data_IF_351516239101
#
_entry.id   IF_351516239101
#
_cell.length_a   1.000
_cell.length_b   1.000
_cell.length_c   1.000
_cell.angle_alpha   90.00
_cell.angle_beta   90.00
_cell.angle_gamma   90.00
#
_symmetry.space_group_name_H-M   'P 1'
#
loop_
_entity.id
_entity.type
_entity.pdbx_description
1 polymer ?
#
# COMPACT_ATOMS: atom_id res chain seq x y z
N UNK A 1 -51.00 39.42 6.18
CA UNK A 1 -49.74 39.44 6.70
C UNK A 1 -49.75 37.86 6.95
N UNK A 2 -50.76 36.75 6.11
CA UNK A 2 -50.40 35.17 6.17
C UNK A 2 -49.22 34.40 5.27
N UNK A 3 -49.64 35.39 4.03
CA UNK A 3 -49.18 35.24 2.97
C UNK A 3 -47.35 34.77 3.06
N UNK A 4 -46.93 36.21 3.10
CA UNK A 4 -44.89 36.46 3.73
C UNK A 4 -45.05 35.16 4.80
N UNK A 5 -45.47 34.72 5.70
CA UNK A 5 -45.25 33.46 6.50
C UNK A 5 -44.92 32.39 5.42
N UNK A 6 -45.81 31.92 4.85
CA UNK A 6 -46.06 30.55 3.95
C UNK A 6 -44.64 30.58 3.13
N UNK A 7 -44.30 32.01 2.18
CA UNK A 7 -43.06 31.86 1.49
C UNK A 7 -41.64 31.54 2.23
N UNK A 8 -41.69 32.40 3.70
CA UNK A 8 -40.22 32.25 4.58
C UNK A 8 -40.57 30.81 4.91
N UNK A 9 -41.51 30.10 5.51
CA UNK A 9 -41.06 28.62 5.86
C UNK A 9 -40.72 27.79 4.70
N UNK A 10 -41.37 27.72 3.23
CA UNK A 10 -40.97 27.16 2.08
C UNK A 10 -39.39 27.50 1.91
N UNK A 11 -39.20 28.94 1.64
CA UNK A 11 -37.64 28.60 1.60
C UNK A 11 -36.90 28.30 2.75
N UNK A 12 -36.90 28.17 4.11
CA UNK A 12 -36.32 27.86 4.77
C UNK A 12 -36.20 26.19 4.56
N UNK A 13 -37.40 25.25 4.33
CA UNK A 13 -37.27 24.54 3.87
C UNK A 13 -36.23 23.70 2.73
N UNK A 14 -36.72 24.48 1.70
CA UNK A 14 -35.69 24.16 0.32
C UNK A 14 -34.08 24.21 0.77
N UNK A 15 -33.51 25.38 2.09
CA UNK A 15 -32.21 25.40 2.61
C UNK A 15 -31.64 24.09 3.10
N UNK A 16 -33.02 23.60 3.75
CA UNK A 16 -32.12 22.56 5.41
C UNK A 16 -32.03 21.28 3.80
N UNK A 17 -32.73 21.47 2.80
CA UNK A 17 -33.00 19.94 2.02
C UNK A 17 -31.62 19.99 1.11
N UNK A 18 -31.21 20.75 0.84
CA UNK A 18 -29.74 20.75 -0.14
C UNK A 18 -28.64 20.93 1.05
N UNK A 19 -28.61 20.84 2.04
CA UNK A 19 -27.05 20.57 2.95
C UNK A 19 -27.50 19.16 3.39
N UNK A 20 -28.03 18.29 3.31
CA UNK A 20 -27.94 16.79 2.92
C UNK A 20 -27.85 16.37 2.19
N UNK A 21 -27.29 16.65 0.78
CA UNK A 21 -26.40 16.53 -0.31
C UNK A 21 -24.75 16.56 -0.43
N UNK A 22 -23.62 15.91 0.72
CA UNK A 22 -22.72 16.05 0.66
C UNK A 22 -22.48 14.55 0.17
N UNK A 23 -22.75 14.35 -1.18
CA UNK A 23 -22.24 13.36 -1.83
C UNK A 23 -20.65 13.58 -1.67
N UNK A 24 -20.30 12.07 -0.87
CA UNK A 24 -18.33 12.24 -1.06
C UNK A 24 -17.94 12.27 -2.32
N UNK A 25 -18.06 13.51 -2.97
CA UNK A 25 -16.78 13.74 -4.25
C UNK A 25 -15.91 13.11 -3.86
N UNK A 26 -15.19 12.21 -5.00
CA UNK A 26 -13.46 11.86 -4.54
C UNK A 26 -12.65 12.83 -4.19
N UNK A 27 -12.03 13.09 -3.19
CA UNK A 27 -11.03 14.33 -3.03
C UNK A 27 -9.43 13.72 -3.15
N UNK A 28 -9.26 14.55 -4.63
CA UNK A 28 -8.20 13.99 -5.29
C UNK A 28 -6.97 14.49 -4.35
N UNK A 29 -7.41 14.47 -2.37
CA UNK A 29 -5.79 14.45 -1.52
C UNK A 29 -7.16 14.57 -0.29
N UNK A 30 -5.96 14.52 0.78
CA UNK A 30 -6.25 14.61 2.59
C UNK A 30 -6.93 15.69 2.61
N UNK A 31 -7.85 16.15 3.28
CA UNK A 31 -7.64 17.22 4.10
C UNK A 31 -7.01 17.06 5.71
N UNK A 32 -7.10 18.10 5.85
CA UNK A 32 -6.40 18.56 7.44
C UNK A 32 -7.39 17.57 8.65
N UNK A 33 -8.88 17.47 8.33
CA UNK A 33 -9.45 16.96 9.17
C UNK A 33 -9.45 15.53 9.04
N UNK A 34 -8.99 14.70 7.77
CA UNK A 34 -8.59 13.26 7.28
C UNK A 34 -7.26 12.98 7.76
N UNK A 35 -6.39 13.80 7.92
CA UNK A 35 -5.04 13.95 8.69
C UNK A 35 -5.08 13.34 9.71
N UNK A 36 -6.18 14.20 10.29
CA UNK A 36 -5.91 14.31 12.07
C UNK A 36 -6.81 12.79 12.48
N UNK A 37 -7.98 12.60 11.34
CA UNK A 37 -8.35 11.21 12.01
C UNK A 37 -7.65 10.06 11.80
N UNK A 38 -6.86 10.35 10.76
CA UNK A 38 -5.31 8.73 10.25
C UNK A 38 -4.50 9.01 11.61
N UNK A 39 -4.08 9.99 11.80
CA UNK A 39 -3.18 10.25 12.83
C UNK A 39 -3.50 9.44 14.15
N UNK A 40 -5.05 9.97 14.57
CA UNK A 40 -5.93 9.38 15.81
C UNK A 40 -5.73 7.43 15.94
N UNK A 41 -6.04 7.04 14.84
CA UNK A 41 -6.08 5.96 14.09
C UNK A 41 -4.43 5.48 14.42
N UNK A 42 -3.36 5.72 13.70
CA UNK A 42 -2.06 5.42 14.00
C UNK A 42 -1.62 5.59 15.56
N UNK A 43 -2.29 6.79 16.56
CA UNK A 43 -1.68 6.83 17.46
C UNK A 43 -2.62 6.16 18.60
N UNK A 44 -3.07 5.09 18.08
CA UNK A 44 -3.83 4.04 18.95
C UNK A 44 -3.39 2.33 18.19
N UNK A 45 -2.50 2.58 17.74
CA UNK A 45 -1.19 1.52 17.42
C UNK A 45 -0.49 1.31 18.82
N UNK A 46 -0.46 2.26 19.82
CA UNK A 46 0.77 2.56 20.74
C UNK A 46 0.19 2.20 21.98
N UNK A 47 1.04 1.23 23.00
CA UNK A 47 2.28 0.69 22.70
C UNK A 47 2.33 -0.28 21.56
N UNK A 48 3.40 -0.87 20.69
CA UNK A 48 3.59 -1.37 19.31
C UNK A 48 3.41 -2.99 19.74
N UNK A 49 2.80 -3.79 19.36
CA UNK A 49 2.36 -5.48 19.87
C UNK A 49 2.96 -6.23 18.58
N UNK A 50 3.10 -5.54 17.52
CA UNK A 50 3.86 -6.75 16.97
C UNK A 50 4.18 -6.29 15.58
N UNK A 51 4.89 -6.60 14.67
CA UNK A 51 5.94 -6.06 13.59
C UNK A 51 4.70 -5.41 12.51
N UNK A 52 3.26 -5.79 12.34
CA UNK A 52 3.05 -5.39 11.30
C UNK A 52 2.45 -3.97 11.41
N UNK A 53 1.95 -3.91 12.48
CA UNK A 53 1.47 -2.66 13.26
C UNK A 53 2.35 -1.72 13.23
N UNK A 54 3.19 -2.19 13.65
CA UNK A 54 4.88 -1.12 13.87
C UNK A 54 5.06 -0.61 12.50
N UNK A 55 5.12 -1.54 11.61
CA UNK A 55 5.28 -1.00 10.13
C UNK A 55 4.75 -0.07 9.66
N UNK A 56 3.53 -0.55 9.59
CA UNK A 56 2.32 0.33 8.72
C UNK A 56 2.13 1.72 9.86
N UNK A 57 2.15 1.76 11.07
CA UNK A 57 1.72 2.75 12.10
C UNK A 57 3.42 3.83 11.85
N UNK A 58 4.32 3.39 11.54
CA UNK A 58 5.43 4.06 11.04
C UNK A 58 5.65 5.02 9.96
N UNK A 59 4.90 3.79 9.14
CA UNK A 59 5.07 4.11 7.24
C UNK A 59 3.62 5.44 7.59
N UNK A 60 2.87 5.70 7.87
CA UNK A 60 1.73 6.75 8.53
C UNK A 60 2.00 7.46 9.05
N UNK A 61 2.83 7.59 10.14
CA UNK A 61 3.55 8.79 10.28
C UNK A 61 4.53 9.32 9.49
N UNK A 62 5.11 8.94 8.91
CA UNK A 62 6.37 9.17 7.85
C UNK A 62 5.33 10.07 6.57
N UNK A 63 4.27 9.50 6.01
CA UNK A 63 3.38 9.82 4.69
C UNK A 63 2.96 11.50 5.28
N UNK A 64 2.37 11.32 6.77
CA UNK A 64 1.54 12.16 7.10
C UNK A 64 2.66 13.52 7.79
N UNK A 65 4.31 13.31 7.68
CA UNK A 65 5.48 14.25 8.25
C UNK A 65 4.95 14.42 9.68
N UNK A 66 4.43 13.41 10.18
CA UNK A 66 4.11 13.86 12.00
C UNK A 66 5.62 13.13 12.73
N UNK A 67 5.49 13.49 13.73
CA UNK A 67 6.62 12.84 15.22
C UNK A 67 5.87 11.84 15.54
N UNK A 68 6.79 10.65 15.36
CA UNK A 68 6.40 9.64 16.28
C UNK A 68 5.89 9.40 17.92
N UNK A 69 4.76 8.92 18.42
CA UNK A 69 5.15 8.85 20.23
C UNK A 69 6.27 8.16 20.41
N UNK A 70 6.89 7.32 19.93
CA UNK A 70 8.20 6.61 20.76
C UNK A 70 8.89 6.25 19.49
N UNK A 71 10.20 5.83 19.78
CA UNK A 71 11.12 5.30 18.60
C UNK A 71 11.16 4.02 18.99
N UNK A 72 10.36 3.37 17.64
CA UNK A 72 10.45 1.98 17.28
C UNK A 72 11.50 0.94 16.89
N UNK A 73 12.84 1.94 16.74
CA UNK A 73 13.65 1.17 16.31
C UNK A 73 14.36 -0.38 16.93
N UNK A 74 14.35 -0.12 18.55
CA UNK A 74 14.49 -1.67 19.43
C UNK A 74 13.29 -2.76 18.80
N UNK A 75 12.62 -2.15 19.32
CA UNK A 75 11.43 -2.77 18.64
C UNK A 75 11.68 -3.85 17.18
N UNK A 76 11.39 -3.18 16.39
CA UNK A 76 12.22 -3.96 15.41
C UNK A 76 13.08 -4.79 15.03
N UNK A 77 14.26 -4.58 15.63
CA UNK A 77 15.17 -5.60 15.85
C UNK A 77 14.89 -6.73 17.11
N UNK A 78 14.28 -6.53 17.63
CA UNK A 78 13.63 -7.15 18.75
C UNK A 78 12.85 -8.33 18.65
N UNK A 79 12.14 -8.24 17.43
CA UNK A 79 11.08 -8.97 17.20
C UNK A 79 10.93 -10.02 16.07
N UNK A 80 12.33 -9.38 15.39
CA UNK A 80 12.38 -10.58 13.81
C UNK A 80 12.98 -12.19 14.40
N UNK A 81 12.11 -12.51 13.92
CA UNK A 81 12.08 -14.34 14.19
C UNK A 81 12.34 -14.61 12.44
N UNK A 82 14.17 -15.05 12.18
CA UNK A 82 14.89 -15.53 11.12
C UNK A 82 13.89 -16.70 10.16
N UNK A 83 13.13 -17.64 10.76
CA UNK A 83 12.37 -18.67 10.13
C UNK A 83 10.85 -18.01 9.91
N UNK A 84 10.35 -16.57 9.71
CA UNK A 84 9.45 -16.33 9.19
C UNK A 84 9.42 -15.02 8.26
N UNK A 85 9.72 -14.97 7.21
CA UNK A 85 10.37 -14.03 6.30
C UNK A 85 9.47 -12.32 6.02
N UNK A 86 8.03 -12.76 7.00
CA UNK A 86 6.79 -12.02 6.99
C UNK A 86 7.91 -10.68 8.57
N UNK A 87 8.53 -11.34 9.19
CA UNK A 87 8.82 -10.28 10.56
C UNK A 87 10.02 -9.95 9.59
N UNK A 88 10.81 -10.73 9.17
CA UNK A 88 11.94 -9.76 8.32
C UNK A 88 11.48 -8.34 7.34
N UNK A 89 10.05 -8.80 6.75
CA UNK A 89 10.42 -7.97 5.73
C UNK A 89 9.63 -6.36 6.45
N UNK A 90 8.22 -6.85 7.66
CA UNK A 90 7.95 -5.71 8.18
C UNK A 90 9.15 -4.84 9.08
N UNK A 91 10.23 -5.65 9.67
CA UNK A 91 11.17 -5.30 10.84
C UNK A 91 12.08 -3.84 9.54
N UNK A 92 12.19 -4.45 8.34
CA UNK A 92 13.17 -3.63 7.64
C UNK A 92 12.64 -2.78 7.04
N UNK A 93 11.31 -3.21 6.49
CA UNK A 93 10.51 -1.76 5.49
C UNK A 93 9.85 -0.82 7.12
N UNK A 94 10.01 -0.87 8.41
CA UNK A 94 9.77 0.22 9.00
C UNK A 94 11.14 0.66 9.49
N UNK A 95 12.15 0.27 9.63
CA UNK A 95 13.52 0.57 10.20
C UNK A 95 13.93 1.67 9.16
N UNK A 96 13.69 1.24 7.66
CA UNK A 96 14.12 2.28 6.63
C UNK A 96 13.86 3.83 6.67
N UNK A 97 12.63 3.55 7.43
CA UNK A 97 11.83 4.87 7.94
C UNK A 97 12.38 5.82 8.96
N UNK A 98 13.14 5.28 9.55
CA UNK A 98 13.84 5.64 10.91
C UNK A 98 14.69 6.09 10.45
N UNK A 99 15.24 7.65 10.92
CA UNK A 99 16.46 8.30 11.02
C UNK A 99 17.77 7.29 12.00
N UNK A 100 18.34 6.69 11.31
CA UNK A 100 19.78 5.91 12.00
C UNK A 100 19.13 4.70 12.64
N UNK A 101 18.16 3.94 12.17
CA UNK A 101 18.01 2.54 13.14
C UNK A 101 18.37 2.00 11.96
N UNK A 102 19.48 0.84 12.58
CA UNK A 102 20.09 0.01 11.90
C UNK A 102 19.75 -1.39 12.86
N UNK A 103 19.68 -2.46 12.25
CA UNK A 103 18.84 -3.45 12.80
C UNK A 103 20.58 -4.36 13.02
N UNK A 104 20.55 -5.18 14.29
CA UNK A 104 21.63 -6.07 14.23
C UNK A 104 21.36 -7.34 14.13
N UNK A 105 20.46 -8.02 13.68
CA UNK A 105 20.37 -9.46 13.22
C UNK A 105 20.98 -9.42 12.16
N UNK A 106 22.10 -10.89 12.31
CA UNK A 106 23.56 -11.09 11.56
C UNK A 106 22.59 -12.11 10.41
N UNK A 107 23.43 -12.79 9.00
CA UNK A 107 22.97 -13.72 8.65
C UNK A 107 21.38 -13.38 7.52
N UNK A 108 20.77 -12.05 7.66
CA UNK A 108 19.77 -11.93 6.93
C UNK A 108 19.67 -12.34 5.63
N UNK A 109 20.93 -12.12 5.34
CA UNK A 109 21.33 -11.95 3.59
C UNK A 109 21.21 -13.66 2.87
N UNK A 110 21.77 -14.34 3.94
CA UNK A 110 21.79 -15.88 3.14
C UNK A 110 20.59 -16.12 3.48
N UNK A 111 19.64 -15.73 4.39
CA UNK A 111 18.44 -16.35 4.61
C UNK A 111 17.43 -16.02 3.57
N UNK A 112 17.34 -14.74 2.78
CA UNK A 112 16.98 -13.81 2.33
C UNK A 112 17.06 -14.50 0.73
N UNK A 113 18.33 -14.83 0.18
CA UNK A 113 18.99 -15.22 -1.35
C UNK A 113 18.13 -16.53 -0.88
N UNK A 114 18.24 -17.57 -0.01
CA UNK A 114 17.86 -19.02 -0.04
C UNK A 114 16.28 -19.22 -0.09
N UNK A 115 15.31 -18.15 0.10
CA UNK A 115 13.94 -18.06 0.05
C UNK A 115 13.90 -18.12 -1.67
N UNK A 116 14.61 -17.13 -2.10
CA UNK A 116 14.56 -17.12 -3.99
C UNK A 116 15.00 -18.36 -4.65
N UNK A 117 13.80 -18.60 -4.67
CA UNK A 117 13.51 -20.37 -5.33
C UNK A 117 11.83 -20.37 -6.09
N UNK A 118 12.50 -21.21 -7.11
CA UNK A 118 11.02 -21.28 -8.17
C UNK A 118 10.11 -22.06 -6.98
N UNK A 119 10.47 -23.00 -5.90
CA UNK A 119 9.38 -23.41 -5.28
C UNK A 119 8.67 -22.62 -3.83
N UNK A 120 9.26 -21.68 -4.02
CA UNK A 120 8.93 -20.67 -2.83
C UNK A 120 7.37 -19.71 -3.42
N UNK A 121 6.15 -19.30 -2.37
CA UNK A 121 5.44 -18.56 -2.95
C UNK A 121 5.74 -17.60 -3.41
N UNK A 122 5.21 -16.79 -4.35
CA UNK A 122 5.54 -15.47 -4.76
C UNK A 122 5.55 -14.03 -3.73
N UNK A 123 4.80 -14.49 -2.72
CA UNK A 123 4.60 -13.51 -1.12
C UNK A 123 6.35 -13.92 -0.46
N UNK A 124 6.55 -15.21 -0.62
CA UNK A 124 8.07 -15.08 0.21
C UNK A 124 9.31 -14.39 -0.57
N UNK A 125 9.03 -14.48 -1.96
CA UNK A 125 9.85 -13.75 -2.87
C UNK A 125 9.92 -11.82 -2.77
N UNK A 126 8.32 -11.61 -2.67
CA UNK A 126 8.43 -10.52 -2.38
C UNK A 126 8.74 -10.23 -0.81
N UNK A 127 8.61 -10.52 0.62
CA UNK A 127 9.14 -10.23 1.87
C UNK A 127 10.75 -10.63 0.94
N UNK A 128 11.23 -11.75 0.72
CA UNK A 128 13.03 -11.91 0.41
C UNK A 128 13.61 -10.23 0.03
N UNK A 129 12.92 -10.25 -1.13
CA UNK A 129 13.81 -9.11 -2.50
C UNK A 129 13.69 -7.65 -1.49
N UNK A 130 12.03 -7.20 -0.75
CA UNK A 130 11.92 -6.09 -0.53
C UNK A 130 12.80 -5.87 0.61
N UNK A 131 13.09 -6.81 1.55
CA UNK A 131 13.90 -6.75 2.63
C UNK A 131 15.22 -6.41 2.20
N UNK A 132 15.59 -7.57 1.17
CA UNK A 132 17.16 -6.94 0.48
C UNK A 132 17.24 -5.78 -0.03
N UNK A 133 16.29 -5.33 -0.45
CA UNK A 133 16.39 -4.02 -0.94
C UNK A 133 16.67 -2.72 -0.16
N UNK A 134 15.70 -2.97 1.12
CA UNK A 134 15.70 -2.30 2.32
C UNK A 134 16.75 -2.16 3.08
N UNK A 135 17.42 -3.39 3.15
CA UNK A 135 18.92 -3.66 3.99
C UNK A 135 20.12 -2.84 2.84
N UNK A 136 19.69 -2.59 1.95
CA UNK A 136 20.58 -2.33 0.64
C UNK A 136 21.81 -3.37 0.58
N UNK A 137 21.27 -4.29 0.49
CA UNK A 137 21.66 -5.66 0.07
C UNK A 137 22.12 -6.20 -1.42
N UNK A 138 22.70 -6.84 -1.75
CA UNK A 138 22.91 -7.02 -3.64
C UNK A 138 21.69 -8.18 -3.54
N UNK A 139 21.20 -7.19 -4.60
CA UNK A 139 19.87 -8.26 -5.05
C UNK A 139 20.44 -8.97 -6.41
N UNK A 140 20.81 -10.28 -6.66
CA UNK A 140 20.95 -10.93 -8.07
C UNK A 140 19.51 -10.44 -8.91
N UNK A 141 19.41 -9.53 -9.78
CA UNK A 141 18.29 -9.23 -10.46
C UNK A 141 18.05 -9.98 -11.53
N UNK A 142 18.58 -10.62 -11.94
CA UNK A 142 18.71 -11.81 -13.60
C UNK A 142 18.23 -12.93 -12.58
N UNK A 143 18.40 -13.85 -11.99
CA UNK A 143 17.87 -14.76 -10.89
C UNK A 143 16.49 -14.48 -10.38
N UNK A 144 16.36 -13.38 -9.96
CA UNK A 144 15.19 -12.99 -8.93
C UNK A 144 13.96 -12.64 -10.59
N UNK A 145 14.21 -11.87 -11.33
CA UNK A 145 13.44 -12.03 -12.54
C UNK A 145 13.01 -12.98 -13.56
N UNK A 146 14.10 -14.21 -13.20
CA UNK A 146 13.78 -15.56 -13.81
C UNK A 146 12.91 -16.45 -13.09
N UNK A 147 13.37 -16.51 -11.62
CA UNK A 147 12.21 -16.95 -10.50
C UNK A 147 10.93 -16.24 -10.59
N UNK A 148 11.00 -14.94 -10.82
CA UNK A 148 9.49 -14.47 -10.51
C UNK A 148 8.56 -14.52 -11.62
N UNK A 149 9.36 -14.93 -12.95
CA UNK A 149 8.71 -15.24 -14.37
C UNK A 149 8.30 -16.56 -14.52
N UNK A 150 9.02 -17.09 -13.67
CA UNK A 150 8.78 -18.76 -13.41
C UNK A 150 7.06 -19.18 -12.34
N UNK A 151 7.26 -17.79 -11.88
CA UNK A 151 6.12 -18.52 -10.82
C UNK A 151 4.71 -17.94 -11.22
N UNK A 152 4.83 -16.55 -12.31
CA UNK A 152 3.70 -16.42 -12.80
C UNK A 152 3.41 -17.25 -13.96
N UNK A 153 4.24 -17.72 -14.60
CA UNK A 153 3.43 -19.18 -15.96
C UNK A 153 2.67 -19.78 -15.05
N UNK A 154 2.86 -20.07 -13.88
CA UNK A 154 1.63 -21.27 -13.31
C UNK A 154 0.73 -20.51 -12.20
N UNK A 155 0.88 -19.21 -11.69
CA UNK A 155 -0.34 -18.51 -11.66
C UNK A 155 0.52 -16.65 -11.43
N UNK A 156 -0.80 -16.33 -12.25
CA UNK A 156 -0.68 -15.21 -12.19
C UNK A 156 -2.08 -14.05 -12.51
N UNK A 157 -2.50 -14.85 -10.73
CA UNK A 157 -3.75 -13.94 -10.18
C UNK A 157 -3.31 -12.96 -9.86
N UNK A 158 -3.86 -11.71 -9.85
CA UNK A 158 -3.90 -10.70 -9.25
C UNK A 158 -2.96 -10.22 -8.25
N UNK A 159 -3.17 -10.81 -7.39
CA UNK A 159 -2.22 -10.84 -6.17
C UNK A 159 -0.98 -10.97 -6.41
N UNK A 160 -0.17 -12.03 -7.11
CA UNK A 160 0.63 -12.82 -7.78
C UNK A 160 1.40 -11.23 -8.48
N UNK A 161 0.37 -10.74 -9.67
CA UNK A 161 1.54 -9.49 -9.95
C UNK A 161 1.64 -8.38 -9.39
N UNK A 162 0.30 -8.44 -8.44
CA UNK A 162 0.88 -7.66 -7.32
C UNK A 162 2.00 -7.48 -6.96
N UNK A 163 2.39 -8.80 -6.30
CA UNK A 163 4.12 -9.28 -5.56
C UNK A 163 5.17 -9.01 -6.88
N UNK A 164 4.65 -9.70 -7.82
CA UNK A 164 5.80 -9.36 -8.73
C UNK A 164 6.13 -7.77 -9.37
N UNK A 165 5.19 -6.67 -9.46
CA UNK A 165 5.22 -5.34 -9.53
C UNK A 165 6.44 -5.05 -8.74
N UNK A 166 6.17 -5.28 -7.18
CA UNK A 166 6.66 -4.77 -6.16
C UNK A 166 8.40 -5.12 -6.02
N UNK A 167 8.13 -6.58 -6.18
CA UNK A 167 9.60 -6.93 -6.82
C UNK A 167 10.43 -6.75 -7.69
N UNK A 168 9.67 -6.69 -9.20
CA UNK A 168 9.83 -5.58 -9.99
C UNK A 168 11.16 -4.23 -9.75
N UNK A 169 10.25 -3.48 -9.04
CA UNK A 169 10.56 -1.93 -8.77
C UNK A 169 11.88 -2.17 -7.78
N UNK A 170 12.52 -3.26 -7.14
CA UNK A 170 13.34 -3.55 -6.28
C UNK A 170 14.80 -4.14 -7.34
N UNK A 171 14.35 -4.26 -8.28
CA UNK A 171 15.54 -4.35 -9.77
C UNK A 171 16.25 -3.30 -10.39
N UNK A 172 17.24 -3.42 -10.79
CA UNK A 172 18.17 -2.46 -11.49
C UNK A 172 17.96 -1.93 -12.80
N UNK A 173 17.26 -3.41 -13.67
CA UNK A 173 17.13 -3.51 -14.86
C UNK A 173 16.06 -4.34 -15.25
N UNK A 174 15.82 -4.20 -16.51
CA UNK A 174 14.87 -5.54 -17.22
C UNK A 174 13.02 -5.27 -16.81
N UNK A 175 12.86 -4.00 -16.23
CA UNK A 175 11.56 -3.56 -15.91
C UNK A 175 10.40 -4.12 -16.94
N UNK A 176 10.74 -3.75 -18.32
CA UNK A 176 9.44 -3.79 -19.01
C UNK A 176 8.78 -4.92 -19.49
N UNK A 177 9.26 -6.56 -18.97
CA UNK A 177 8.08 -7.82 -19.01
C UNK A 177 7.21 -7.67 -17.94
N UNK A 178 7.49 -6.95 -16.61
CA UNK A 178 6.57 -6.90 -15.62
C UNK A 178 5.70 -5.57 -16.31
N UNK A 179 6.03 -4.58 -16.33
CA UNK A 179 5.33 -3.32 -16.95
C UNK A 179 4.39 -3.22 -18.34
N UNK A 180 4.60 -4.31 -19.06
CA UNK A 180 3.35 -4.91 -20.05
C UNK A 180 2.62 -5.80 -19.67
N UNK A 181 2.65 -6.55 -18.44
CA UNK A 181 1.20 -7.07 -17.49
C UNK A 181 0.81 -5.97 -16.59
N UNK A 182 0.98 -4.64 -16.81
CA UNK A 182 0.44 -3.23 -15.82
C UNK A 182 -1.14 -3.83 -16.76
N UNK A 183 -1.10 -3.75 -17.49
CA UNK A 183 -2.45 -3.34 -18.33
C UNK A 183 -3.01 -4.22 -18.82
N UNK A 184 -2.76 -5.30 -18.50
CA UNK A 184 -3.86 -7.16 -17.84
C UNK A 184 -4.47 -7.26 -16.72
N UNK A 185 -3.54 -6.25 -15.69
CA UNK A 185 -3.86 -7.06 -14.34
C UNK A 185 -5.21 -5.91 -13.98
N UNK A 186 -4.86 -4.38 -14.78
CA UNK A 186 -5.81 -3.36 -14.68
C UNK A 186 -7.48 -3.16 -15.03
N UNK A 187 -7.86 -4.36 -16.44
CA UNK A 187 -8.73 -4.93 -16.92
C UNK A 187 -9.40 -5.86 -16.11
N UNK A 188 -9.17 -6.38 -14.67
CA UNK A 188 -9.26 -7.14 -13.99
C UNK A 188 -9.88 -6.82 -13.03
N UNK A 189 -10.01 -5.44 -12.80
CA UNK A 189 -10.38 -4.64 -11.50
C UNK A 189 -12.24 -4.98 -11.88
N UNK A 190 -12.73 -4.77 -10.71
CA UNK A 190 -14.12 -4.53 -11.08
C UNK A 190 -14.60 -3.15 -10.65
N UNK A 191 -15.60 -2.54 -10.89
CA UNK A 191 -16.15 -1.16 -11.18
C UNK A 191 -17.66 -1.35 -9.94
N UNK A 192 -17.34 -0.54 -8.75
CA UNK A 192 -18.42 -1.10 -7.71
C UNK A 192 -19.14 0.50 -7.87
N UNK A 193 -20.36 -0.06 -8.02
CA UNK A 193 -21.51 1.39 -8.41
C UNK A 193 -21.06 2.25 -8.81
N UNK A 194 -20.29 2.03 -10.18
CA UNK A 194 -19.89 3.21 -11.29
C UNK A 194 -18.60 4.21 -10.31
N UNK A 195 -18.06 4.08 -8.95
CA UNK A 195 -17.74 4.79 -8.41
C UNK A 195 -15.85 4.53 -8.02
N UNK A 196 -15.85 3.14 -7.79
CA UNK A 196 -14.31 2.83 -7.50
C UNK A 196 -14.38 1.55 -8.18
N UNK A 197 -12.69 1.48 -7.94
CA UNK A 197 -12.48 0.24 -8.65
C UNK A 197 -11.78 -0.36 -7.75
N UNK A 198 -12.10 -1.98 -7.96
CA UNK A 198 -11.54 -2.85 -7.04
C UNK A 198 -10.85 -4.54 -7.34
N UNK A 199 -10.21 -5.17 -7.37
CA UNK A 199 -10.15 -6.41 -7.42
C UNK A 199 -10.66 -7.21 -6.56
N UNK A 200 -11.10 -8.12 -7.23
CA UNK A 200 -11.54 -9.62 -6.48
C UNK A 200 -10.63 -10.11 -5.30
N UNK A 201 -11.20 -10.03 -3.66
CA UNK A 201 -10.07 -10.63 -2.89
C UNK A 201 -9.69 -8.80 -1.89
N UNK A 202 -10.68 -7.77 -2.24
CA UNK A 202 -10.72 -6.23 -1.58
C UNK A 202 -9.40 -5.67 -1.41
N UNK A 203 -9.45 -4.84 -0.53
CA UNK A 203 -8.53 -3.69 -0.17
C UNK A 203 -7.00 -4.11 0.04
N UNK A 204 -6.54 -5.14 0.64
CA UNK A 204 -5.62 -5.91 0.29
C UNK A 204 -4.60 -6.12 -0.77
N UNK A 205 -5.47 -6.73 -1.74
CA UNK A 205 -4.86 -7.40 -2.77
C UNK A 205 -5.06 -6.18 -3.50
N UNK A 206 -6.06 -4.95 -3.79
CA UNK A 206 -6.09 -3.75 -4.15
C UNK A 206 -5.12 -2.58 -4.00
N UNK A 207 -4.49 -2.57 -2.76
CA UNK A 207 -3.10 -2.19 -2.04
C UNK A 207 -2.01 -2.11 -2.54
N UNK A 208 -1.70 -3.33 -2.48
CA UNK A 208 -0.27 -4.29 -2.86
C UNK A 208 -0.19 -3.90 -4.59
N UNK A 209 -1.50 -4.04 -5.07
CA UNK A 209 -0.93 -4.53 -6.18
C UNK A 209 -1.13 -2.91 -7.38
N UNK A 210 -2.15 -2.07 -6.59
CA UNK A 210 -1.64 -0.59 -7.40
C UNK A 210 -0.28 0.04 -6.90
N UNK A 211 0.09 -0.54 -5.49
CA UNK A 211 1.29 0.24 -4.71
C UNK A 211 2.63 -0.55 -5.95
N UNK A 212 2.34 -1.98 -6.08
CA UNK A 212 3.42 -2.48 -7.15
C UNK A 212 3.47 -1.32 -8.45
N UNK A 213 2.36 -1.27 -9.10
CA UNK A 213 2.72 -0.99 -10.23
C UNK A 213 3.34 0.99 -9.99
N UNK A 214 2.43 1.62 -9.40
CA UNK A 214 3.04 3.20 -9.25
C UNK A 214 5.22 2.60 -8.76
N UNK A 215 5.37 1.61 -7.88
CA UNK A 215 6.77 1.32 -7.17
C UNK A 215 7.60 0.87 -8.44
N UNK A 216 7.33 0.37 -9.59
CA UNK A 216 7.28 0.05 -10.91
C UNK A 216 7.49 1.13 -11.84
N UNK A 217 6.87 1.87 -11.94
CA UNK A 217 6.80 2.83 -12.64
C UNK A 217 7.75 3.72 -12.32
N UNK A 218 7.57 4.05 -10.72
CA UNK A 218 8.63 5.11 -10.59
C UNK A 218 10.30 4.57 -10.62
N UNK A 219 10.66 2.59 -10.29
CA UNK A 219 11.60 2.14 -10.97
C UNK A 219 12.14 2.54 -12.30
N UNK A 220 11.38 2.65 -13.01
CA UNK A 220 11.24 2.41 -14.59
C UNK A 220 11.35 3.86 -15.22
N UNK A 221 11.10 4.95 -14.09
CA UNK A 221 11.41 6.48 -15.04
C UNK A 221 9.91 6.72 -15.93
N UNK A 222 9.06 6.06 -16.09
CA UNK A 222 8.00 6.06 -16.58
C UNK A 222 6.73 6.24 -15.99
N UNK A 223 5.74 7.08 -16.32
CA UNK A 223 4.32 7.34 -15.86
C UNK A 223 3.28 5.22 -15.55
N UNK A 224 3.09 5.56 -14.36
CA UNK A 224 2.52 4.20 -14.31
C UNK A 224 1.36 4.02 -15.77
N UNK A 225 1.13 2.54 -15.65
CA UNK A 225 0.18 2.36 -17.12
C UNK A 225 -1.24 2.37 -16.18
N UNK A 226 -1.52 3.48 -15.76
CA UNK A 226 -3.08 3.90 -15.45
C UNK A 226 -3.56 5.27 -15.78
N UNK A 227 -4.92 5.30 -16.59
CA UNK A 227 -5.48 6.35 -16.92
C UNK A 227 -5.89 7.67 -15.62
N UNK A 228 -6.34 8.67 -15.34
CA UNK A 228 -6.41 9.69 -14.72
C UNK A 228 -7.77 9.06 -13.70
N UNK A 229 -8.63 8.49 -14.72
CA UNK A 229 -9.67 8.76 -14.02
C UNK A 229 -9.74 6.77 -13.02
N UNK A 230 -8.86 6.13 -13.68
CA UNK A 230 -8.62 4.65 -12.99
C UNK A 230 -7.76 4.99 -11.59
N UNK A 231 -6.73 6.13 -11.81
CA UNK A 231 -5.57 6.26 -10.27
C UNK A 231 -6.94 6.51 -9.14
N UNK A 232 -7.62 7.67 -9.58
CA UNK A 232 -9.50 7.78 -9.23
C UNK A 232 -9.61 7.07 -8.27
N UNK A 233 -10.24 6.40 -9.12
CA UNK A 233 -11.11 5.35 -8.53
C UNK A 233 -10.71 4.36 -7.68
N UNK A 234 -9.38 3.81 -8.00
CA UNK A 234 -8.36 2.96 -7.03
C UNK A 234 -8.32 3.91 -5.59
N UNK A 235 -8.05 5.18 -5.93
CA UNK A 235 -7.56 5.86 -4.45
C UNK A 235 -8.84 5.72 -3.66
N UNK A 236 -10.29 5.96 -4.12
CA UNK A 236 -11.49 6.26 -3.25
C UNK A 236 -11.89 5.02 -2.90
N UNK A 237 -11.24 3.67 -2.71
CA UNK A 237 -11.99 2.52 -1.85
C UNK A 237 -10.75 2.69 -0.50
N UNK A 238 -9.78 2.92 -0.29
CA UNK A 238 -8.61 3.01 0.66
C UNK A 238 -9.27 4.26 1.77
N UNK A 239 -9.88 4.83 1.22
CA UNK A 239 -10.91 6.33 2.38
C UNK A 239 -11.83 5.67 2.82
N UNK A 240 -13.08 4.83 1.77
CA UNK A 240 -14.43 4.87 2.53
C UNK A 240 -14.27 3.95 3.60
N UNK A 241 -13.72 2.68 3.52
CA UNK A 241 -13.48 1.68 4.32
C UNK A 241 -13.02 2.40 5.71
N UNK A 242 -11.91 3.07 6.16
CA UNK A 242 -11.58 3.81 7.10
C UNK A 242 -12.37 4.33 7.33
N UNK A 243 -13.45 4.88 6.77
CA UNK A 243 -14.58 5.96 7.43
C UNK A 243 -15.77 4.64 7.73
N UNK A 244 -15.93 3.81 6.94
CA UNK A 244 -17.08 2.83 7.37
C UNK A 244 -17.35 2.57 8.58
N UNK A 245 -16.24 2.17 9.65
CA UNK A 245 -15.75 2.16 10.67
C UNK A 245 -16.49 3.18 11.89
N UNK A 246 -17.19 4.39 11.48
CA UNK A 246 -17.21 5.35 12.36
C UNK A 246 -19.04 5.33 13.16
#
# INVERSE_FOLDING_TARGET
MVWKRKIFCSLFALVLFCATCSSLTPSTFLTNADQQRLKKVLTSAFPLSDLTTAHYAVLGYSLLKEKLPEDPCKFFDSKIEKKKLDTIFHATSGSKLLPNCKLTVTGLQQILDAAISEDSSLQDIYHAVLSLHNLNLKIDSAKVAKVVTAILKRDDSVINLGYAFNVASALQKDFKPFFERIEDVIVQADEVDGKYLQFEGGLGITATTISGVYRLAEAAKTAPALSADQAIKFQTISWQEVCADC
#
